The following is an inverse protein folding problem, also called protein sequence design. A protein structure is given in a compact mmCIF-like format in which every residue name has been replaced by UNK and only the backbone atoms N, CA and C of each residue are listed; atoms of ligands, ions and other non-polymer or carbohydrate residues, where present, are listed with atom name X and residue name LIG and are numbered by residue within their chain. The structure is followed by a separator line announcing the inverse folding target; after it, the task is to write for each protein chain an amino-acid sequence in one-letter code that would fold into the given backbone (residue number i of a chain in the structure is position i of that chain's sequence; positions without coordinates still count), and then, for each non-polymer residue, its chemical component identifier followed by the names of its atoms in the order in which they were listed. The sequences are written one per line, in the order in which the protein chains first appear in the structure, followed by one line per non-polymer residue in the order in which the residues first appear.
data_IF_549629117284
#
_entry.id   IF_549629117284
#
_cell.length_a   1.000
_cell.length_b   1.000
_cell.length_c   1.000
_cell.angle_alpha   90.00
_cell.angle_beta   90.00
_cell.angle_gamma   90.00
#
_symmetry.space_group_name_H-M   'P 1'
#
loop_
_entity.id
_entity.type
_entity.pdbx_description
1 polymer ?
#
# COMPACT_ATOMS: atom_id res chain seq x y z
N UNK A 1 -10.36 -10.76 7.83
CA UNK A 1 -9.19 -10.06 6.73
C UNK A 1 -9.67 -10.65 5.57
N UNK A 2 -10.34 -12.28 5.42
CA UNK A 2 -10.30 -12.53 4.22
C UNK A 2 -12.00 -12.00 3.89
N UNK A 3 -12.94 -12.12 4.35
CA UNK A 3 -14.26 -10.99 4.42
C UNK A 3 -14.16 -9.51 3.86
N UNK A 4 -13.12 -9.09 4.37
CA UNK A 4 -12.69 -7.34 4.06
C UNK A 4 -11.89 -7.72 2.76
N UNK A 5 -10.92 -8.28 2.13
CA UNK A 5 -10.63 -8.78 0.47
C UNK A 5 -11.59 -9.20 -0.33
N UNK A 6 -12.23 -9.80 0.04
CA UNK A 6 -13.67 -10.41 -0.82
C UNK A 6 -14.87 -9.20 -0.55
N UNK A 7 -14.78 -8.40 0.43
CA UNK A 7 -16.34 -7.25 -0.12
C UNK A 7 -15.40 -6.06 -0.69
N UNK A 8 -14.05 -5.85 -1.33
CA UNK A 8 -13.92 -4.92 -1.55
C UNK A 8 -13.62 -5.31 -3.22
N UNK A 9 -12.31 -6.86 -3.34
CA UNK A 9 -12.18 -7.15 -4.53
C UNK A 9 -13.15 -8.38 -5.19
N UNK A 10 -14.57 -8.81 -4.80
CA UNK A 10 -14.79 -9.79 -4.94
C UNK A 10 -13.89 -11.17 -5.37
N UNK A 11 -14.26 -11.64 -6.45
CA UNK A 11 -13.45 -12.47 -6.30
C UNK A 11 -12.13 -12.80 -7.28
N UNK A 12 -11.60 -11.46 -7.48
CA UNK A 12 -10.57 -10.87 -8.92
C UNK A 12 -9.27 -10.99 -7.85
N UNK A 13 -8.98 -11.14 -6.54
CA UNK A 13 -7.86 -11.76 -6.11
C UNK A 13 -7.68 -12.73 -5.22
N UNK A 14 -6.97 -13.45 -5.22
CA UNK A 14 -6.73 -14.64 -3.70
C UNK A 14 -5.33 -14.45 -2.77
N UNK A 15 -6.22 -14.39 -1.73
CA UNK A 15 -5.15 -13.78 -0.69
C UNK A 15 -4.17 -14.93 -0.66
N UNK A 16 -2.77 -14.81 -0.78
CA UNK A 16 -1.59 -15.10 -0.70
C UNK A 16 -0.94 -15.67 0.55
N UNK A 17 -1.68 -16.78 1.66
CA UNK A 17 -1.38 -16.97 2.80
C UNK A 17 -0.76 -18.57 3.10
N UNK A 18 0.46 -18.30 2.05
CA UNK A 18 1.60 -19.31 1.43
C UNK A 18 2.86 -18.61 1.82
N UNK A 19 3.29 -17.39 2.00
CA UNK A 19 3.80 -16.35 2.81
C UNK A 19 3.58 -15.69 3.89
N UNK A 20 4.54 -16.07 4.82
CA UNK A 20 5.09 -15.40 5.75
C UNK A 20 4.46 -14.12 6.01
N UNK A 21 3.86 -13.84 7.35
CA UNK A 21 3.39 -12.18 7.55
C UNK A 21 2.92 -11.92 6.30
N UNK A 22 1.93 -12.34 5.66
CA UNK A 22 1.02 -12.24 4.60
C UNK A 22 0.26 -11.09 4.85
N UNK A 23 -0.08 -10.66 6.12
CA UNK A 23 -0.99 -9.78 6.40
C UNK A 23 -0.90 -8.45 7.25
N UNK A 24 -0.71 -7.58 7.49
CA UNK A 24 -0.54 -6.46 8.88
C UNK A 24 -1.56 -5.39 8.46
N UNK A 25 -1.79 -5.16 9.77
CA UNK A 25 -2.87 -3.84 10.38
C UNK A 25 -2.18 -2.60 10.95
N UNK A 26 -2.67 -1.65 10.32
CA UNK A 26 -1.71 0.03 11.17
C UNK A 26 -2.76 0.85 10.66
N UNK A 27 -2.28 1.94 11.13
CA UNK A 27 -3.03 3.56 10.08
C UNK A 27 -2.43 3.87 9.46
N UNK A 28 -2.49 3.43 8.47
CA UNK A 28 -1.67 3.96 6.90
C UNK A 28 -1.80 5.24 6.74
N UNK A 29 -2.94 5.14 6.22
CA UNK A 29 -3.72 6.46 6.01
C UNK A 29 -3.22 8.06 7.03
N UNK A 30 -2.60 7.64 8.27
CA UNK A 30 -3.28 8.55 9.22
C UNK A 30 -4.29 9.31 9.73
N UNK A 31 -6.03 8.17 9.46
CA UNK A 31 -6.94 9.06 9.91
C UNK A 31 -7.38 8.62 11.26
N UNK A 32 -6.67 8.11 12.16
CA UNK A 32 -7.07 7.55 13.21
C UNK A 32 -8.13 5.83 13.22
N UNK A 33 -8.20 5.37 11.94
CA UNK A 33 -8.64 3.70 11.53
C UNK A 33 -8.11 3.29 10.84
N UNK A 34 -7.66 2.35 11.43
CA UNK A 34 -6.95 1.12 11.39
C UNK A 34 -7.06 0.64 10.17
N UNK A 35 -6.16 0.14 9.04
CA UNK A 35 -6.09 -0.59 7.71
C UNK A 35 -5.97 -1.57 8.02
N UNK A 36 -5.61 -2.34 6.71
CA UNK A 36 -5.67 -3.38 6.51
C UNK A 36 -4.36 -3.54 5.21
N UNK A 37 -3.45 -4.57 5.17
CA UNK A 37 -2.83 -4.41 3.82
C UNK A 37 -2.80 -6.46 4.02
N UNK A 38 -2.64 -6.53 2.94
CA UNK A 38 -2.88 -8.09 2.56
C UNK A 38 -2.30 -8.32 1.57
N UNK A 39 -0.89 -9.55 1.13
CA UNK A 39 -0.86 -10.21 -0.10
C UNK A 39 -1.64 -10.96 -0.67
N UNK A 40 -1.93 -10.46 -2.00
CA UNK A 40 -3.06 -11.09 -2.76
C UNK A 40 -2.17 -11.54 -4.44
N UNK A 41 -2.73 -12.27 -4.72
CA UNK A 41 -2.55 -12.90 -6.26
C UNK A 41 -3.79 -12.75 -6.96
N UNK A 42 -3.70 -12.47 -8.18
CA UNK A 42 -5.05 -11.87 -9.01
C UNK A 42 -5.52 -14.03 -9.29
N UNK A 43 -6.56 -13.33 -9.30
CA UNK A 43 -8.05 -15.02 -9.65
C UNK A 43 -7.03 -15.40 -10.83
N UNK A 44 -6.95 -16.49 -11.14
CA UNK A 44 -6.84 -17.41 -12.68
C UNK A 44 -7.95 -16.39 -13.36
N UNK A 45 -7.82 -16.26 -14.65
CA UNK A 45 -8.89 -15.65 -15.72
C UNK A 45 -9.36 -14.19 -15.45
N UNK A 46 -9.21 -13.42 -13.86
CA UNK A 46 -9.89 -12.31 -13.98
C UNK A 46 -8.85 -11.17 -14.03
N UNK A 47 -8.06 -11.24 -14.97
CA UNK A 47 -7.10 -10.47 -14.85
C UNK A 47 -7.76 -8.99 -16.03
N UNK A 48 -8.80 -9.16 -16.94
CA UNK A 48 -9.30 -8.27 -17.35
C UNK A 48 -9.66 -7.12 -16.23
N UNK A 49 -11.04 -7.95 -15.44
CA UNK A 49 -11.51 -7.48 -14.56
C UNK A 49 -11.02 -6.83 -13.31
N UNK A 50 -9.53 -7.02 -13.08
CA UNK A 50 -8.69 -6.77 -12.54
C UNK A 50 -8.14 -5.24 -12.66
N UNK A 51 -7.86 -5.65 -13.46
CA UNK A 51 -7.41 -4.06 -14.47
C UNK A 51 -8.62 -3.30 -15.51
N UNK A 52 -9.77 -3.92 -15.01
CA UNK A 52 -10.90 -2.57 -15.40
C UNK A 52 -10.73 -1.11 -15.07
N UNK A 53 -10.83 -0.53 -15.94
CA UNK A 53 -10.88 1.36 -15.40
C UNK A 53 -12.27 1.23 -14.58
N UNK A 54 -13.12 0.82 -14.48
CA UNK A 54 -14.66 0.54 -13.74
C UNK A 54 -14.19 -0.13 -12.06
N UNK A 55 -13.08 -0.41 -12.02
CA UNK A 55 -12.96 -1.31 -10.66
C UNK A 55 -12.71 0.25 -9.11
N UNK A 56 -12.86 -0.97 -8.43
CA UNK A 56 -13.34 -0.39 -7.16
C UNK A 56 -12.18 -0.05 -6.40
N UNK A 57 -10.92 -0.14 -6.85
CA UNK A 57 -9.69 -0.10 -6.58
C UNK A 57 -8.36 0.81 -7.21
N UNK A 58 -7.29 1.21 -6.89
CA UNK A 58 -6.26 2.07 -7.88
C UNK A 58 -5.57 1.48 -7.81
N UNK A 59 -5.14 0.85 -8.84
CA UNK A 59 -3.65 0.08 -9.33
C UNK A 59 -2.33 1.49 -8.95
N UNK A 60 -1.24 0.95 -8.45
CA UNK A 60 -0.16 1.95 -8.45
C UNK A 60 0.98 0.96 -8.21
N UNK A 61 2.02 1.57 -8.98
CA UNK A 61 3.33 0.72 -8.43
C UNK A 61 4.11 2.23 -7.63
N UNK A 62 3.99 2.08 -6.27
CA UNK A 62 5.28 2.64 -5.09
C UNK A 62 6.21 3.58 -5.49
N UNK A 63 7.04 2.93 -6.20
CA UNK A 63 8.57 3.14 -6.98
C UNK A 63 8.29 4.59 -8.19
N UNK A 64 6.81 4.81 -8.17
CA UNK A 64 6.72 5.59 -9.60
C UNK A 64 5.55 6.60 -8.98
N UNK A 65 5.18 6.39 -7.72
CA UNK A 65 4.41 7.78 -6.77
C UNK A 65 4.87 9.21 -6.94
N UNK A 66 4.22 9.76 -7.01
CA UNK A 66 4.86 11.61 -7.27
C UNK A 66 4.78 11.66 -5.40
N UNK A 67 5.91 12.29 -5.29
CA UNK A 67 6.21 12.38 -3.99
C UNK A 67 6.83 14.24 -3.91
N UNK A 68 5.51 15.18 -3.23
CA UNK A 68 5.71 16.34 -3.90
C UNK A 68 7.29 17.21 -3.04
N UNK A 69 8.48 17.99 -3.58
CA UNK A 69 8.98 18.35 -3.16
C UNK A 69 9.02 19.02 -1.75
N UNK A 70 9.80 19.18 -0.44
CA UNK A 70 9.27 19.60 0.75
C UNK A 70 9.11 21.01 0.92
N UNK A 71 10.35 21.54 -0.17
CA UNK A 71 10.46 23.04 0.05
C UNK A 71 9.45 23.68 -0.93
N UNK A 72 8.33 23.11 -1.36
CA UNK A 72 7.83 23.99 -2.37
C UNK A 72 6.61 24.25 -1.65
N UNK A 73 5.79 25.49 -1.83
CA UNK A 73 4.13 25.45 -1.79
C UNK A 73 3.59 25.78 -2.99
N UNK A 74 3.85 25.71 -4.20
CA UNK A 74 3.50 25.23 -5.61
C UNK A 74 4.46 24.42 -6.04
N UNK A 75 3.34 23.57 -6.45
CA UNK A 75 3.96 22.17 -7.54
C UNK A 75 2.98 21.94 -8.65
N UNK A 76 3.63 22.01 -9.27
CA UNK A 76 3.06 21.75 -11.11
C UNK A 76 3.43 19.99 -11.01
N UNK A 77 2.33 19.43 -10.90
CA UNK A 77 1.31 18.19 -10.81
C UNK A 77 2.76 16.99 -12.52
N UNK A 78 3.29 16.42 -12.66
CA UNK A 78 3.88 15.42 -13.63
C UNK A 78 2.45 15.12 -14.30
N UNK A 79 2.88 15.30 -16.06
CA UNK A 79 1.92 14.89 -16.56
C UNK A 79 1.37 13.19 -16.25
N UNK A 80 -0.21 13.08 -16.14
CA UNK A 80 -0.27 11.65 -15.86
C UNK A 80 0.01 10.26 -16.77
N UNK A 81 0.85 9.62 -15.57
CA UNK A 81 1.58 8.22 -16.41
C UNK A 81 0.55 7.41 -16.90
N UNK A 82 1.05 6.63 -17.96
CA UNK A 82 -0.02 5.39 -18.02
C UNK A 82 -0.29 4.52 -16.81
N UNK A 83 -1.40 4.11 -16.66
CA UNK A 83 -1.81 3.44 -15.39
C UNK A 83 -1.56 2.27 -15.05
N UNK A 84 -1.12 1.86 -14.07
CA UNK A 84 -0.35 0.39 -13.78
C UNK A 84 -1.28 -0.82 -13.82
N UNK A 85 -0.76 -1.83 -14.62
CA UNK A 85 -1.62 -3.14 -14.67
C UNK A 85 -0.84 -4.30 -14.18
N UNK A 86 -1.74 -5.08 -13.60
CA UNK A 86 -1.32 -6.16 -12.79
C UNK A 86 -1.23 -7.06 -13.86
N UNK A 87 -0.40 -7.42 -13.98
CA UNK A 87 -0.05 -8.96 -14.86
C UNK A 87 -0.32 -10.31 -13.83
N UNK A 88 -0.04 -11.53 -14.79
CA UNK A 88 -0.84 -12.76 -14.38
C UNK A 88 0.37 -13.18 -13.48
N UNK A 89 -0.11 -13.90 -12.10
CA UNK A 89 0.90 -14.49 -11.48
C UNK A 89 1.38 -13.24 -10.16
N UNK A 90 1.13 -12.21 -10.82
CA UNK A 90 2.31 -11.48 -10.01
C UNK A 90 1.60 -11.28 -8.43
N UNK A 91 2.79 -11.16 -7.26
CA UNK A 91 2.10 -10.81 -5.92
C UNK A 91 2.12 -9.45 -5.73
N UNK A 92 0.99 -8.79 -5.17
CA UNK A 92 0.69 -7.90 -4.82
C UNK A 92 0.45 -7.71 -3.84
N UNK A 93 0.49 -6.19 -3.26
CA UNK A 93 0.20 -5.81 -1.53
C UNK A 93 -1.44 -5.24 -1.87
N UNK A 94 -2.21 -5.36 -1.13
CA UNK A 94 -3.91 -5.14 -1.29
C UNK A 94 -3.73 -3.72 -0.07
N UNK A 95 -4.18 -2.68 -0.25
CA UNK A 95 -4.30 -1.99 1.23
C UNK A 95 -5.71 -1.54 0.99
N UNK A 96 -6.45 -1.68 2.04
CA UNK A 96 -7.48 -1.49 2.65
C UNK A 96 -7.89 -0.18 4.06
N UNK A 97 -7.95 0.39 3.37
CA UNK A 97 -8.33 1.38 4.41
C UNK A 97 -9.65 1.48 5.17
N UNK A 98 -9.07 1.91 6.28
CA UNK A 98 -10.20 1.43 7.51
C UNK A 98 -11.27 2.18 6.92
N UNK A 99 -12.65 2.32 8.00
CA UNK A 99 -13.33 3.21 8.44
C UNK A 99 -14.18 3.23 10.01
N UNK A 100 -14.13 4.64 10.28
CA UNK A 100 -14.77 4.68 11.86
C UNK A 100 -14.06 3.53 12.81
N UNK A 101 -15.12 3.39 13.88
CA UNK A 101 -14.26 2.45 15.06
C UNK A 101 -14.67 1.08 14.59
N UNK A 102 -15.31 0.78 13.79
CA UNK A 102 -14.74 -0.86 13.54
C UNK A 102 -13.87 -1.14 12.04
N UNK A 103 -13.31 -0.25 11.72
CA UNK A 103 -11.26 0.15 11.05
C UNK A 103 -12.02 -0.60 10.03
N UNK A 104 -10.85 -1.67 9.07
CA UNK A 104 -11.00 -2.12 8.10
C UNK A 104 -12.25 -3.17 8.16
N UNK A 105 -12.66 -3.50 9.31
CA UNK A 105 -13.59 -4.73 9.50
C UNK A 105 -15.31 -3.61 9.30
N UNK A 106 -15.44 -2.42 9.04
CA UNK A 106 -16.28 -2.15 8.67
C UNK A 106 -16.92 -2.29 7.39
N UNK A 107 -18.30 -2.43 6.95
CA UNK A 107 -18.85 -2.48 5.67
C UNK A 107 -18.37 -1.39 4.41
N UNK A 108 -18.52 -0.86 5.08
CA UNK A 108 -17.79 1.02 4.61
C UNK A 108 -16.34 1.04 4.24
N UNK A 109 -15.46 0.30 5.14
CA UNK A 109 -14.18 0.46 4.70
C UNK A 109 -13.57 -0.24 3.13
N UNK A 110 -13.76 0.64 2.30
CA UNK A 110 -13.99 0.39 0.70
C UNK A 110 -12.94 0.81 -0.29
N UNK A 111 -12.22 1.83 0.28
CA UNK A 111 -11.16 2.77 -0.58
C UNK A 111 -10.23 1.56 -0.51
N UNK A 112 -9.64 1.52 -1.50
CA UNK A 112 -8.38 0.10 -1.65
C UNK A 112 -7.22 0.55 -2.57
N UNK A 113 -6.58 0.03 -2.54
CA UNK A 113 -4.80 -0.02 -3.32
C UNK A 113 -4.86 -1.27 -3.53
N UNK A 114 -3.80 -1.89 -4.98
CA UNK A 114 -3.33 -2.66 -5.33
C UNK A 114 -1.70 -2.33 -5.30
N UNK A 115 -1.08 -2.88 -4.94
CA UNK A 115 0.39 -1.84 -5.10
C UNK A 115 1.02 -3.18 -5.71
N UNK A 116 1.68 -2.97 -6.73
CA UNK A 116 2.52 -3.93 -7.83
C UNK A 116 3.75 -3.10 -6.85
N UNK A 117 4.99 -4.00 -7.26
CA UNK A 117 6.21 -4.16 -6.76
C UNK A 117 6.31 -3.62 -5.09
N UNK A 118 5.53 -3.99 -4.27
CA UNK A 118 4.90 -3.57 -2.98
C UNK A 118 5.11 -5.08 -2.08
N UNK A 119 5.43 -6.22 -2.70
CA UNK A 119 5.25 -6.97 -1.64
C UNK A 119 6.27 -8.13 -2.04
N UNK A 120 6.94 -8.35 -0.60
CA UNK A 120 8.13 -9.00 -0.30
C UNK A 120 8.20 -9.97 0.74
N UNK A 121 8.95 -10.05 1.91
CA UNK A 121 8.86 -11.54 2.23
C UNK A 121 9.45 -11.12 4.07
N UNK A 122 9.08 -9.54 4.64
CA UNK A 122 9.33 -9.15 5.78
C UNK A 122 8.62 -7.92 6.14
N UNK A 123 6.78 -7.80 5.67
CA UNK A 123 5.69 -7.08 6.22
C UNK A 123 5.66 -7.12 7.58
N UNK A 124 5.79 -5.36 7.67
CA UNK A 124 5.10 -5.32 9.11
C UNK A 124 4.88 -3.57 9.02
N UNK A 125 4.13 -3.37 10.24
CA UNK A 125 3.92 -2.29 10.83
C UNK A 125 4.82 -1.74 11.27
N UNK A 126 5.34 -0.46 11.32
CA UNK A 126 6.51 0.91 11.52
C UNK A 126 5.59 2.17 11.97
N UNK A 127 6.36 2.63 12.84
CA UNK A 127 6.68 4.17 12.96
C UNK A 127 7.40 4.48 11.87
N UNK A 128 6.74 5.82 11.13
CA UNK A 128 7.75 6.33 10.01
C UNK A 128 9.44 6.90 11.22
N UNK A 129 9.90 6.97 10.11
CA UNK A 129 11.29 6.62 10.56
C UNK A 129 12.24 7.64 11.02
N UNK A 130 13.20 7.82 11.08
CA UNK A 130 13.44 9.67 10.82
C UNK A 130 14.23 9.81 9.55
N UNK A 131 14.39 8.85 8.70
CA UNK A 131 15.38 9.14 7.10
C UNK A 131 14.24 9.53 6.55
N UNK A 132 12.53 8.66 6.60
CA UNK A 132 11.77 9.38 6.07
C UNK A 132 11.11 10.54 6.36
N UNK A 133 10.75 10.70 7.72
CA UNK A 133 10.32 12.35 8.60
C UNK A 133 11.68 13.14 7.66
N UNK A 134 12.72 13.10 7.68
CA UNK A 134 14.17 13.80 6.92
C UNK A 134 13.63 14.28 5.44
N UNK A 135 13.08 13.51 4.81
CA UNK A 135 13.22 13.51 3.10
C UNK A 135 12.21 13.60 3.02
N UNK A 136 10.39 12.97 3.29
CA UNK A 136 9.46 13.64 2.98
C UNK A 136 9.00 14.70 4.39
N UNK A 137 9.31 14.76 5.58
CA UNK A 137 8.55 15.47 6.15
C UNK A 137 7.70 15.06 7.34
N UNK A 138 7.20 15.96 8.10
CA UNK A 138 6.97 15.15 9.52
C UNK A 138 4.92 15.20 9.03
N UNK A 139 4.74 14.04 9.02
CA UNK A 139 3.08 13.68 8.67
C UNK A 139 2.31 14.60 9.98
N UNK A 140 1.30 15.18 9.38
CA UNK A 140 0.36 16.09 10.16
C UNK A 140 -0.51 15.42 11.46
N UNK A 141 -0.64 13.83 11.40
CA UNK A 141 -1.33 13.07 12.12
C UNK A 141 -0.37 11.78 12.52
N UNK A 142 -0.37 11.60 13.59
CA UNK A 142 0.15 10.05 14.13
C UNK A 142 0.10 9.23 13.39
N UNK A 143 0.63 8.41 12.73
CA UNK A 143 0.34 7.23 12.07
C UNK A 143 1.56 6.11 11.49
N UNK A 144 1.19 4.55 11.29
CA UNK A 144 1.98 3.47 10.98
C UNK A 144 2.45 4.07 9.05
N UNK A 145 3.52 3.03 9.08
CA UNK A 145 3.97 2.77 7.71
C UNK A 145 4.02 1.27 7.50
N UNK A 146 4.55 0.67 6.07
CA UNK A 146 4.24 -0.52 5.86
C UNK A 146 5.66 -0.73 5.92
N UNK A 147 6.70 -1.64 6.53
CA UNK A 147 7.51 -2.14 6.81
C UNK A 147 8.20 -2.69 5.99
N UNK A 148 9.05 -3.34 4.79
CA UNK A 148 9.11 -4.35 4.23
C UNK A 148 10.29 -4.62 3.54
N UNK A 149 11.01 -6.06 2.91
CA UNK A 149 12.17 -6.43 2.35
C UNK A 149 12.13 -6.18 0.77
N UNK A 150 12.08 -5.04 -0.41
CA UNK A 150 11.67 -5.57 -1.57
C UNK A 150 13.31 -5.46 -1.88
N UNK A 151 13.28 -6.22 -3.22
CA UNK A 151 14.70 -7.13 -4.04
C UNK A 151 15.54 -6.92 -3.17
N UNK A 152 15.75 -7.36 -2.14
CA UNK A 152 16.97 -7.26 -1.29
C UNK A 152 17.41 -6.04 -0.55
N UNK A 153 16.65 -5.02 -0.54
CA UNK A 153 16.17 -3.49 -0.01
C UNK A 153 15.33 -3.22 1.24
N UNK A 154 16.07 -2.89 2.34
CA UNK A 154 14.65 -2.65 3.15
C UNK A 154 14.16 -1.13 3.18
N UNK A 155 13.27 -0.72 3.39
CA UNK A 155 12.59 0.37 3.15
C UNK A 155 10.95 0.26 3.67
N UNK A 156 10.07 1.02 3.56
CA UNK A 156 8.59 1.63 3.76
C UNK A 156 8.00 2.00 2.80
N UNK A 157 7.11 1.37 2.88
CA UNK A 157 5.53 2.37 2.03
C UNK A 157 4.80 3.13 3.01
N UNK A 158 4.89 4.17 2.92
CA UNK A 158 3.90 5.78 3.01
C UNK A 158 2.57 5.92 2.53
N UNK A 159 1.88 6.40 2.71
CA UNK A 159 0.68 7.35 2.32
C UNK A 159 1.01 8.92 2.25
N UNK A 160 1.06 9.63 1.28
CA UNK A 160 1.91 10.92 0.77
C UNK A 160 0.49 11.91 0.64
N UNK A 161 -0.39 11.25 1.53
CA UNK A 161 -2.16 11.82 0.99
C UNK A 161 -2.68 11.91 -0.25
N UNK A 162 -1.96 11.55 -1.29
CA UNK A 162 -2.85 11.24 -2.13
C UNK A 162 -2.41 9.69 -3.28
N UNK A 163 -1.73 9.30 -2.78
CA UNK A 163 -0.65 7.73 -3.68
C UNK A 163 -0.15 6.94 -2.05
N UNK A 164 0.22 5.95 -2.45
CA UNK A 164 1.30 4.94 -1.55
C UNK A 164 2.49 5.53 -2.44
N UNK A 165 4.09 5.29 -1.94
CA UNK A 165 5.26 5.35 -1.85
C UNK A 165 6.36 4.81 -1.43
N UNK A 166 7.40 3.86 -2.12
CA UNK A 166 8.51 3.56 -1.60
C UNK A 166 9.32 4.74 -1.19
N UNK A 167 10.13 4.20 0.09
CA UNK A 167 10.79 5.36 0.80
C UNK A 167 11.82 4.15 0.80
N UNK A 168 13.21 4.32 0.45
CA UNK A 168 14.24 2.89 0.96
C UNK A 168 15.12 3.31 2.19
N UNK A 169 15.30 2.28 3.31
CA UNK A 169 15.73 2.58 4.27
C UNK A 169 17.27 1.50 4.14
N UNK A 170 17.79 2.95 5.28
CA UNK A 170 18.90 2.10 5.06
C UNK A 170 18.87 0.62 6.18
N UNK A 171 19.41 -0.40 5.98
CA UNK A 171 19.09 -1.20 6.97
C UNK A 171 20.13 -0.53 8.33
N UNK A 172 19.79 -1.00 9.12
CA UNK A 172 19.69 -0.58 10.84
C UNK A 172 21.58 -1.33 10.44
N UNK A 173 22.13 -1.22 11.11
CA UNK A 173 23.70 -2.19 11.39
C UNK A 173 22.87 -2.62 12.85
N UNK A 174 22.90 -3.98 12.67
CA UNK A 174 22.49 -4.81 13.84
C UNK A 174 24.18 -4.81 14.64
N UNK A 175 23.91 -3.75 15.60
CA UNK A 175 25.21 -3.31 16.37
C UNK A 175 25.06 -4.67 17.70
#
# INVERSE_FOLDING_TARGET
MQQAVARVFGTTVNVDNQTPDFFVAGDFNGDDSVDLAVLVKPAHRRLSEINSSLANWIIQDPHRAFVPPKNQTVVILPPRTEPEHVRSGQLLLAVIHGFGKERWRDQRARQAYLLSNAAGNALASARPSQSLQRDFGVFSSQRDVIAEQLGGSHGVLYWTGAAYAWHPESSRKRN
#
